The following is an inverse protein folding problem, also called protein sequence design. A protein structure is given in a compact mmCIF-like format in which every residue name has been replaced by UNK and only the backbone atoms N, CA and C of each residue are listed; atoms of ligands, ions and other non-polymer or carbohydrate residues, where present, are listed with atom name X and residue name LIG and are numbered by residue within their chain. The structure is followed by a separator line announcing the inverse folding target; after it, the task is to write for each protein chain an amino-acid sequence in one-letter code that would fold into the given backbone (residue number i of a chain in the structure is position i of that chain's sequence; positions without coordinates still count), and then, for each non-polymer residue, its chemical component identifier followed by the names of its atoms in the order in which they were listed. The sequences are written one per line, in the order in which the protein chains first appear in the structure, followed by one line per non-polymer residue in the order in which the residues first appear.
data_IF_196348474641
#
_entry.id   IF_196348474641
#
_cell.length_a   1.000
_cell.length_b   1.000
_cell.length_c   1.000
_cell.angle_alpha   90.00
_cell.angle_beta   90.00
_cell.angle_gamma   90.00
#
_symmetry.space_group_name_H-M   'P 1'
#
loop_
_entity.id
_entity.type
_entity.pdbx_description
1 polymer ?
#
# COMPACT_ATOMS: atom_id res chain seq x y z
N UNK A 1 -6.55 -44.25 18.13
CA UNK A 1 -5.14 -43.30 18.33
C UNK A 1 -5.06 -42.05 16.92
N UNK A 2 -6.13 -41.22 16.52
CA UNK A 2 -6.39 -40.26 15.22
C UNK A 2 -5.19 -39.46 15.63
N UNK A 3 -4.58 -38.98 14.39
CA UNK A 3 -3.35 -38.10 14.78
C UNK A 3 -3.99 -36.99 13.72
N UNK A 4 -4.09 -35.97 14.87
CA UNK A 4 -4.64 -34.58 14.64
C UNK A 4 -3.08 -33.69 13.46
N UNK A 5 -2.98 -34.15 12.28
CA UNK A 5 -2.16 -32.91 11.64
C UNK A 5 -2.42 -31.75 11.81
N UNK A 6 -1.59 -30.88 12.69
CA UNK A 6 -1.55 -29.60 13.03
C UNK A 6 -1.10 -28.70 11.93
N UNK A 7 -1.87 -28.14 11.21
CA UNK A 7 -1.54 -26.97 10.01
C UNK A 7 -0.62 -26.63 10.90
N UNK A 8 0.93 -26.29 10.84
CA UNK A 8 1.57 -25.28 11.94
C UNK A 8 1.05 -23.89 10.66
N UNK A 9 0.40 -23.33 12.27
CA UNK A 9 0.12 -21.86 11.83
C UNK A 9 1.31 -20.51 11.77
N UNK A 10 1.79 -20.80 10.63
CA UNK A 10 2.78 -19.81 10.34
C UNK A 10 2.37 -18.79 10.34
N UNK A 11 3.20 -17.79 11.70
CA UNK A 11 2.37 -16.20 11.60
C UNK A 11 3.05 -15.53 10.27
N UNK A 12 1.94 -14.51 9.72
CA UNK A 12 1.75 -14.07 8.51
C UNK A 12 3.20 -12.99 9.16
N UNK A 13 3.38 -12.55 10.05
CA UNK A 13 4.29 -11.52 10.22
C UNK A 13 5.67 -11.79 10.27
N UNK A 14 6.37 -13.44 10.69
CA UNK A 14 7.45 -13.86 10.32
C UNK A 14 7.99 -13.89 9.30
N UNK A 15 7.10 -14.25 8.13
CA UNK A 15 7.35 -14.15 6.94
C UNK A 15 7.82 -12.90 6.12
N UNK A 16 7.38 -11.54 6.88
CA UNK A 16 8.20 -10.35 6.93
C UNK A 16 9.23 -10.20 7.39
N UNK A 17 9.98 -10.54 8.35
CA UNK A 17 11.38 -10.78 8.92
C UNK A 17 11.28 -9.22 10.14
N UNK A 18 10.33 -8.63 10.01
CA UNK A 18 9.94 -7.31 10.79
C UNK A 18 10.15 -7.46 12.08
N UNK A 19 10.48 -6.94 12.71
CA UNK A 19 9.82 -6.44 14.39
C UNK A 19 8.73 -5.47 13.86
N UNK A 20 7.08 -5.38 14.94
CA UNK A 20 6.07 -4.71 14.88
C UNK A 20 6.81 -3.55 15.26
N UNK A 21 7.75 -2.70 15.52
CA UNK A 21 8.33 -1.29 15.70
C UNK A 21 8.77 -1.10 14.23
N UNK A 22 9.69 -2.20 13.77
CA UNK A 22 9.88 -1.78 12.27
C UNK A 22 9.10 -1.86 11.22
N UNK A 23 8.32 -2.41 11.23
CA UNK A 23 7.23 -2.59 10.07
C UNK A 23 6.07 -1.20 10.28
N UNK A 24 5.91 -0.66 11.95
CA UNK A 24 5.24 0.07 12.12
C UNK A 24 5.88 1.91 11.41
N UNK A 25 7.33 1.71 11.41
CA UNK A 25 7.97 2.52 11.29
C UNK A 25 7.89 3.03 9.29
N UNK A 26 8.32 1.95 8.75
CA UNK A 26 7.87 1.59 7.59
C UNK A 26 6.81 1.57 6.66
N UNK A 27 5.80 1.74 7.44
CA UNK A 27 4.27 1.74 6.97
C UNK A 27 3.79 3.27 7.31
N UNK A 28 4.73 3.60 8.19
CA UNK A 28 4.19 5.43 8.17
C UNK A 28 5.05 6.37 7.61
N UNK A 29 5.98 5.79 7.25
CA UNK A 29 7.48 6.23 5.84
C UNK A 29 6.67 5.99 5.08
N UNK A 30 6.19 5.47 4.66
CA UNK A 30 5.36 4.80 3.29
C UNK A 30 3.81 5.31 2.68
N UNK A 31 3.33 5.77 4.10
CA UNK A 31 2.06 6.54 3.91
C UNK A 31 2.50 7.86 3.84
N UNK A 32 3.10 8.68 4.82
CA UNK A 32 3.50 10.03 4.33
C UNK A 32 4.56 10.31 3.41
N UNK A 33 4.96 9.25 2.66
CA UNK A 33 5.49 9.39 1.13
C UNK A 33 4.31 9.43 0.01
N UNK A 34 3.45 9.16 0.42
CA UNK A 34 2.39 8.67 -0.73
C UNK A 34 1.40 10.13 -0.55
N UNK A 35 0.96 10.67 0.75
CA UNK A 35 0.48 11.88 1.33
C UNK A 35 1.14 13.04 0.92
N UNK A 36 2.60 13.17 1.29
CA UNK A 36 3.75 13.99 -0.05
C UNK A 36 3.25 14.05 -1.19
N UNK A 37 3.57 13.18 -2.10
CA UNK A 37 3.64 13.29 -3.29
C UNK A 37 2.01 13.35 -3.84
N UNK A 38 1.00 13.37 -2.97
CA UNK A 38 -0.36 13.95 -3.39
C UNK A 38 -0.61 15.43 -3.57
N UNK A 39 0.14 15.58 -2.10
CA UNK A 39 0.37 17.46 -2.03
C UNK A 39 0.68 18.06 -3.06
N UNK A 40 1.75 17.59 -3.75
CA UNK A 40 2.56 18.13 -4.58
C UNK A 40 2.03 18.37 -5.85
N UNK A 41 1.07 16.86 -6.09
CA UNK A 41 0.85 17.53 -7.61
C UNK A 41 -0.67 17.83 -7.43
N UNK A 42 -1.19 18.25 -6.80
CA UNK A 42 -2.46 19.00 -6.55
C UNK A 42 -1.84 20.59 -6.51
N UNK A 43 -1.01 20.73 -5.50
CA UNK A 43 0.24 21.97 -5.32
C UNK A 43 0.87 22.92 -6.58
N UNK A 44 1.60 21.83 -7.10
CA UNK A 44 2.43 22.20 -8.12
C UNK A 44 2.20 21.94 -9.48
N UNK A 45 1.75 20.41 -9.92
CA UNK A 45 1.56 20.34 -10.89
C UNK A 45 -0.36 20.60 -11.34
N UNK A 46 -0.89 20.66 -10.59
CA UNK A 46 -2.51 21.14 -10.95
C UNK A 46 -3.06 20.27 -11.07
N UNK A 47 -2.94 18.48 -10.62
CA UNK A 47 -3.77 17.79 -10.79
C UNK A 47 -4.78 17.54 -9.65
N UNK A 48 -6.00 17.58 -9.66
CA UNK A 48 -7.40 17.45 -8.83
C UNK A 48 -7.33 16.03 -8.10
N UNK A 49 -6.15 15.50 -7.08
CA UNK A 49 -6.02 14.84 -6.35
C UNK A 49 -6.29 15.05 -4.75
N UNK A 50 -7.36 14.46 -4.25
CA UNK A 50 -7.24 14.80 -2.51
C UNK A 50 -7.47 13.48 -2.26
N UNK A 51 -6.39 13.85 -0.90
CA UNK A 51 -5.89 12.70 -0.04
C UNK A 51 -6.54 12.78 1.06
N UNK A 52 -6.60 11.70 1.92
CA UNK A 52 -7.08 12.05 3.38
C UNK A 52 -7.05 11.07 4.41
N UNK A 53 -6.08 11.23 5.15
CA UNK A 53 -5.31 10.27 6.13
C UNK A 53 -5.90 9.78 7.50
N UNK A 54 -6.18 8.98 7.75
CA UNK A 54 -7.10 8.44 9.37
C UNK A 54 -6.04 7.12 9.66
N UNK A 55 -5.18 6.97 10.55
CA UNK A 55 -4.16 6.30 11.01
C UNK A 55 -3.69 5.34 10.53
N UNK A 56 -3.40 4.12 9.96
CA UNK A 56 -2.84 3.59 9.06
C UNK A 56 -3.72 3.37 7.67
N UNK A 57 -4.71 4.04 7.54
CA UNK A 57 -5.40 4.94 5.95
C UNK A 57 -4.50 5.79 5.52
N UNK A 58 -4.62 5.74 3.93
CA UNK A 58 -5.04 7.26 3.31
C UNK A 58 -5.68 6.80 1.94
N UNK A 59 -6.75 7.49 1.87
CA UNK A 59 -7.78 7.76 1.01
C UNK A 59 -7.33 8.52 -0.20
N UNK A 60 -6.92 7.96 -1.62
CA UNK A 60 -7.31 9.34 -3.05
C UNK A 60 -8.25 9.29 -3.46
N UNK A 61 -8.36 10.40 -3.40
CA UNK A 61 -10.32 10.92 -4.29
C UNK A 61 -9.55 11.16 -5.67
N UNK A 62 -10.16 10.99 -6.47
CA UNK A 62 -10.43 11.44 -8.13
C UNK A 62 -11.40 12.28 -8.61
N UNK A 63 -11.29 13.47 -9.58
CA UNK A 63 -12.55 13.88 -10.13
C UNK A 63 -13.42 12.76 -10.83
N UNK A 64 -12.73 11.58 -10.94
CA UNK A 64 -13.60 10.72 -11.99
C UNK A 64 -14.35 9.81 -10.94
N UNK A 65 -14.46 10.25 -9.83
CA UNK A 65 -15.43 9.66 -8.71
C UNK A 65 -14.44 8.04 -8.44
N UNK A 66 -13.41 7.78 -8.79
CA UNK A 66 -12.46 6.68 -8.26
C UNK A 66 -11.87 6.90 -7.50
N UNK A 67 -11.30 6.02 -6.66
CA UNK A 67 -10.26 5.97 -5.14
C UNK A 67 -9.44 5.16 -5.40
N UNK A 68 -8.35 5.36 -4.62
CA UNK A 68 -7.29 4.31 -4.35
C UNK A 68 -7.20 4.68 -2.51
N UNK A 69 -7.58 3.17 -2.20
CA UNK A 69 -7.11 3.17 -0.05
C UNK A 69 -5.59 2.68 -0.30
N UNK A 70 -5.34 3.28 0.50
CA UNK A 70 -4.12 1.87 1.01
C UNK A 70 -4.18 2.10 2.37
N UNK A 71 -4.29 0.98 2.71
CA UNK A 71 -4.51 0.42 4.20
C UNK A 71 -3.29 -0.17 5.19
N UNK A 72 -2.69 -0.01 5.96
CA UNK A 72 -1.52 -0.98 6.90
C UNK A 72 -2.30 -2.04 7.36
N UNK A 73 -1.95 -2.84 7.41
CA UNK A 73 -2.80 -4.33 8.58
C UNK A 73 -1.16 -4.95 8.99
N UNK A 74 -1.04 -4.47 10.51
CA UNK A 74 0.08 -5.17 11.34
C UNK A 74 -0.62 -5.97 11.99
N UNK A 75 -1.64 -6.79 11.89
CA UNK A 75 -1.63 -8.50 12.05
C UNK A 75 -0.59 -9.13 11.19
N UNK A 76 -0.24 -8.84 10.31
CA UNK A 76 0.44 -9.24 8.64
C UNK A 76 1.42 -8.92 8.52
N UNK A 77 2.03 -7.91 8.68
CA UNK A 77 2.63 -6.85 8.52
C UNK A 77 3.10 -6.23 7.23
N UNK A 78 1.56 -6.23 6.43
CA UNK A 78 0.97 -5.78 4.99
C UNK A 78 0.82 -4.20 4.88
N UNK A 79 0.53 -4.17 3.90
CA UNK A 79 -0.23 -3.12 3.15
C UNK A 79 -0.96 -3.42 2.19
N UNK A 80 -1.78 -3.11 2.26
CA UNK A 80 -3.26 -3.18 1.16
C UNK A 80 -3.56 -2.40 0.41
N UNK A 81 -4.08 -2.53 -1.01
CA UNK A 81 -4.32 -1.60 -1.80
C UNK A 81 -5.39 -1.67 -2.53
N UNK A 82 -6.06 -0.63 -2.62
CA UNK A 82 -7.57 -1.16 -3.43
C UNK A 82 -7.32 -0.11 -4.30
N UNK A 83 -7.72 -0.18 -5.42
CA UNK A 83 -7.67 0.60 -6.68
C UNK A 83 -8.95 0.26 -7.96
N UNK A 84 -9.33 0.63 -9.11
CA UNK A 84 -9.99 0.05 -9.92
C UNK A 84 -9.30 -1.15 -10.56
N UNK A 85 -8.03 -1.29 -10.73
CA UNK A 85 -7.52 -2.66 -11.10
C UNK A 85 -7.83 -3.99 -10.08
N UNK A 86 -8.21 -3.53 -8.61
CA UNK A 86 -8.83 -4.55 -8.19
C UNK A 86 -7.73 -4.31 -6.22
N UNK A 87 -7.65 -5.23 -5.82
CA UNK A 87 -6.94 -5.26 -4.65
C UNK A 87 -5.84 -5.62 -4.38
N UNK A 88 -4.42 -5.84 -4.28
CA UNK A 88 -3.01 -5.53 -3.59
C UNK A 88 -2.94 -6.24 -2.37
N UNK A 89 -1.58 -6.87 -1.80
CA UNK A 89 -0.89 -7.13 -0.83
C UNK A 89 0.26 -7.13 -1.13
N UNK A 90 0.88 -5.87 -0.21
CA UNK A 90 2.30 -5.96 -0.27
C UNK A 90 2.70 -6.03 1.43
N UNK A 91 4.22 -7.05 1.22
CA UNK A 91 5.13 -7.71 2.46
C UNK A 91 6.43 -6.62 2.32
N UNK A 92 7.10 -6.46 3.14
CA UNK A 92 8.48 -5.77 2.67
C UNK A 92 9.41 -7.02 2.69
N UNK A 93 10.30 -6.70 1.74
CA UNK A 93 11.51 -7.76 1.59
C UNK A 93 12.50 -6.95 0.75
N UNK A 94 13.55 -7.92 1.47
CA UNK A 94 14.46 -6.67 0.98
C UNK A 94 15.24 -5.29 0.56
N UNK A 95 14.38 -4.42 1.71
CA UNK A 95 14.05 -3.31 1.47
C UNK A 95 13.21 -2.05 0.93
N UNK A 96 12.23 -3.13 0.03
CA UNK A 96 11.28 -2.94 -0.77
C UNK A 96 9.47 -3.69 -0.52
N UNK A 97 8.64 -2.86 -0.37
CA UNK A 97 7.16 -3.39 -0.66
C UNK A 97 6.73 -4.00 -1.79
N UNK A 98 6.40 -5.11 -1.88
CA UNK A 98 6.52 -6.08 -3.04
C UNK A 98 5.20 -6.86 -2.85
N UNK A 99 4.38 -6.80 -4.03
CA UNK A 99 3.04 -7.65 -4.22
C UNK A 99 3.45 -9.24 -4.19
N UNK A 100 2.37 -9.54 -2.99
CA UNK A 100 2.39 -11.10 -2.74
C UNK A 100 2.05 -11.95 -3.61
N UNK A 101 1.62 -11.73 -4.64
CA UNK A 101 0.93 -12.48 -5.74
C UNK A 101 2.30 -12.80 -7.14
N UNK A 102 2.66 -11.28 -7.26
CA UNK A 102 3.63 -11.16 -8.47
C UNK A 102 4.72 -10.65 -8.04
N UNK A 103 5.14 -10.17 -7.22
CA UNK A 103 6.24 -9.23 -6.68
C UNK A 103 6.65 -8.38 -7.29
N UNK A 104 5.43 -7.60 -8.19
CA UNK A 104 5.52 -5.97 -8.46
C UNK A 104 5.93 -4.90 -7.20
N UNK A 105 6.60 -3.72 -7.44
CA UNK A 105 6.72 -3.10 -5.93
C UNK A 105 5.76 -2.44 -5.85
N UNK A 106 5.45 -1.83 -4.76
CA UNK A 106 4.07 -1.02 -4.60
C UNK A 106 4.28 0.21 -5.57
N UNK A 107 4.82 1.04 -5.34
CA UNK A 107 5.17 2.41 -5.39
C UNK A 107 4.69 2.32 -7.12
N UNK A 108 5.42 1.34 -7.64
CA UNK A 108 5.23 1.05 -9.04
C UNK A 108 4.02 0.36 -9.73
N UNK A 109 3.03 0.01 -8.59
CA UNK A 109 1.81 -0.12 -9.05
C UNK A 109 0.94 0.71 -8.55
N UNK A 110 1.15 1.82 -8.05
CA UNK A 110 0.63 2.74 -7.32
C UNK A 110 0.77 4.07 -8.49
N UNK A 111 2.01 4.10 -8.96
CA UNK A 111 1.75 5.11 -9.71
C UNK A 111 1.17 4.75 -11.15
N UNK A 112 1.25 3.40 -11.61
CA UNK A 112 0.25 3.12 -12.82
C UNK A 112 -1.26 3.59 -12.57
N UNK A 113 -1.49 3.00 -11.25
CA UNK A 113 -3.67 3.22 -10.64
C UNK A 113 -3.25 4.77 -11.04
N UNK A 114 -2.55 5.84 -10.05
CA UNK A 114 -2.60 6.91 -9.88
C UNK A 114 -2.54 7.79 -11.39
N UNK A 115 -1.84 7.31 -12.51
CA UNK A 115 -2.14 7.73 -13.91
C UNK A 115 -3.12 7.66 -14.42
N UNK A 116 -3.84 5.97 -14.38
CA UNK A 116 -4.83 5.62 -14.87
C UNK A 116 -5.90 6.45 -14.55
N UNK A 117 -6.19 6.35 -13.35
CA UNK A 117 -7.20 7.46 -12.30
C UNK A 117 -7.02 8.93 -12.86
N UNK A 118 -6.03 9.28 -12.67
CA UNK A 118 -6.00 10.85 -13.07
C UNK A 118 -6.22 11.09 -14.34
N UNK A 119 -6.35 10.19 -15.34
CA UNK A 119 -5.75 10.80 -16.59
C UNK A 119 -4.95 11.60 -17.20
N UNK A 120 -3.57 11.00 -16.62
CA UNK A 120 -2.55 11.56 -16.54
C UNK A 120 -1.20 11.48 -16.57
N UNK A 121 0.10 11.29 -16.65
CA UNK A 121 1.06 10.30 -16.49
C UNK A 121 1.91 11.11 -14.57
N UNK A 122 2.27 9.99 -13.76
CA UNK A 122 1.99 10.70 -12.42
C UNK A 122 3.18 9.51 -11.70
N UNK A 123 3.94 10.29 -10.96
CA UNK A 123 5.22 9.06 -10.55
C UNK A 123 5.58 9.56 -9.18
N UNK A 124 6.34 8.67 -7.98
CA UNK A 124 6.71 8.87 -6.86
C UNK A 124 8.18 8.61 -6.58
#
# INVERSE_FOLDING_TARGET
MSTETSLGHTDPAARSGLSEAQYQALSREMLARIELRADHWLQVDGVDIDSARTGGLIELSFPNRSKIVVNTQPPLHEIWVAARRGGFHFRHQDGRWVDTKTGEELLALLAACVSEQAGTPLGF
#
